data_IF_261004754337
#
_entry.id   IF_261004754337
#
_cell.length_a   1.000
_cell.length_b   1.000
_cell.length_c   1.000
_cell.angle_alpha   90.00
_cell.angle_beta   90.00
_cell.angle_gamma   90.00
#
_symmetry.space_group_name_H-M   'P 1'
#
loop_
_entity.id
_entity.type
_entity.pdbx_description
1 polymer ?
#
# COMPACT_ATOMS: atom_id res chain seq x y z
N UNK A 1 1.47 -3.32 15.88
CA UNK A 1 1.00 -2.42 15.09
C UNK A 1 1.76 -2.81 13.99
N UNK A 2 0.87 -2.53 12.75
CA UNK A 2 1.64 -2.25 11.38
C UNK A 2 1.46 -1.36 10.82
N UNK A 3 2.81 -0.71 10.14
CA UNK A 3 2.52 0.72 9.29
C UNK A 3 2.81 0.50 8.30
N UNK A 4 2.00 0.87 7.66
CA UNK A 4 2.39 1.47 5.71
C UNK A 4 2.46 2.80 5.26
N UNK A 5 3.56 2.61 4.39
CA UNK A 5 3.92 3.80 3.75
C UNK A 5 3.19 4.67 2.42
N UNK A 6 3.02 5.93 1.83
CA UNK A 6 3.12 6.35 1.04
C UNK A 6 3.97 5.97 -0.20
N UNK A 7 4.19 5.60 -0.72
CA UNK A 7 5.70 5.27 -1.63
C UNK A 7 6.40 6.23 -2.20
N UNK A 8 6.48 7.90 -1.85
CA UNK A 8 6.99 9.11 -2.54
C UNK A 8 7.81 9.57 -1.67
N UNK A 9 8.77 8.97 -0.82
CA UNK A 9 10.01 9.88 0.31
C UNK A 9 10.09 11.00 -0.50
N UNK A 10 10.24 11.37 -1.02
CA UNK A 10 10.71 12.54 -1.76
C UNK A 10 9.80 13.26 -1.65
N UNK A 11 8.35 12.98 -2.51
CA UNK A 11 7.18 14.07 -2.16
C UNK A 11 6.73 14.49 -0.73
N UNK A 12 6.71 13.02 0.49
CA UNK A 12 7.16 13.86 1.42
C UNK A 12 7.77 14.74 1.64
N UNK A 13 9.30 14.29 1.96
CA UNK A 13 10.22 15.32 1.97
C UNK A 13 10.07 17.00 1.88
N UNK A 14 9.45 16.86 0.27
CA UNK A 14 8.94 18.35 -0.18
C UNK A 14 7.76 19.28 0.18
N UNK A 15 6.63 18.07 1.09
CA UNK A 15 5.51 18.21 1.70
C UNK A 15 6.04 18.85 2.59
N UNK A 16 7.04 17.90 4.06
CA UNK A 16 7.50 18.69 5.05
C UNK A 16 7.63 20.23 5.31
N UNK A 17 8.36 20.98 3.66
CA UNK A 17 8.58 22.22 3.68
C UNK A 17 7.17 23.16 4.14
N UNK A 18 7.73 24.01 5.22
CA UNK A 18 6.62 24.91 5.75
C UNK A 18 5.70 25.82 4.45
N UNK A 19 6.83 26.20 3.18
CA UNK A 19 6.45 27.14 2.37
C UNK A 19 5.41 26.13 1.56
N UNK A 20 5.33 25.14 1.26
CA UNK A 20 4.45 24.11 0.74
C UNK A 20 3.21 24.19 1.37
N UNK A 21 2.08 24.70 0.48
CA UNK A 21 0.69 24.61 1.30
C UNK A 21 0.00 23.56 0.74
N UNK A 22 0.79 22.23 0.77
CA UNK A 22 0.19 21.27 0.75
C UNK A 22 0.12 20.04 2.36
N UNK A 23 -0.84 19.13 2.38
CA UNK A 23 -0.67 18.65 3.38
C UNK A 23 -1.07 17.02 2.74
N UNK A 24 -0.34 15.88 3.30
CA UNK A 24 -0.88 14.48 2.58
C UNK A 24 -0.59 13.28 4.07
N UNK A 25 -0.65 12.07 3.57
CA UNK A 25 -0.81 11.12 4.03
C UNK A 25 0.77 10.90 4.76
N UNK A 26 1.55 10.86 5.41
CA UNK A 26 2.34 10.20 5.76
C UNK A 26 2.41 8.51 5.92
N UNK A 27 2.21 7.85 7.13
CA UNK A 27 1.96 6.72 6.67
C UNK A 27 0.44 6.21 7.59
N UNK A 28 0.01 4.92 7.20
CA UNK A 28 -1.01 4.04 8.07
C UNK A 28 -0.88 3.37 9.13
N UNK A 29 -1.49 3.36 10.01
CA UNK A 29 -1.28 2.06 10.77
C UNK A 29 -2.83 1.16 11.11
N UNK A 30 -2.09 -0.03 10.91
CA UNK A 30 -3.58 -0.87 11.66
C UNK A 30 -3.24 -1.20 12.49
N UNK A 31 -4.10 -1.00 13.55
CA UNK A 31 -4.29 -1.25 15.26
C UNK A 31 -4.68 -2.77 15.43
N UNK A 32 -4.12 -3.42 16.10
CA UNK A 32 -3.58 -4.86 16.25
C UNK A 32 -3.04 -5.22 18.07
N UNK A 33 -3.83 -4.50 19.25
CA UNK A 33 -3.60 -4.15 20.34
C UNK A 33 -3.76 -6.28 20.73
N UNK A 34 -3.06 -6.85 21.15
CA UNK A 34 -3.56 -8.25 21.50
C UNK A 34 -4.26 -8.19 22.62
N UNK A 35 -4.48 -7.34 23.50
CA UNK A 35 -5.27 -7.20 24.44
C UNK A 35 -6.70 -6.77 24.14
N UNK A 36 -6.94 -6.28 23.26
CA UNK A 36 -8.29 -6.41 22.71
C UNK A 36 -9.25 -7.92 22.31
N UNK A 37 -10.46 -7.68 22.60
CA UNK A 37 -11.25 -8.56 22.20
C UNK A 37 -11.14 -9.01 20.78
N UNK A 38 -10.95 -10.59 20.32
CA UNK A 38 -10.81 -10.84 18.92
C UNK A 38 -11.76 -9.66 17.66
N UNK A 39 -12.92 -10.25 18.22
CA UNK A 39 -13.98 -9.24 17.47
C UNK A 39 -13.43 -7.50 17.11
N UNK A 40 -12.60 -7.09 18.27
CA UNK A 40 -12.51 -5.26 17.76
C UNK A 40 -10.89 -5.33 17.03
N UNK A 41 -10.14 -6.58 17.13
CA UNK A 41 -9.15 -6.19 16.97
C UNK A 41 -9.26 -5.93 15.21
N UNK A 42 -7.69 -4.81 15.30
CA UNK A 42 -7.55 -5.10 13.79
C UNK A 42 -8.61 -3.99 12.65
N UNK A 43 -9.69 -3.20 13.15
CA UNK A 43 -11.20 -2.37 12.90
C UNK A 43 -10.54 -0.94 13.16
N UNK A 44 -9.76 -0.39 13.63
CA UNK A 44 -9.19 0.86 13.91
C UNK A 44 -7.99 1.20 12.66
N UNK A 45 -8.57 2.31 12.11
CA UNK A 45 -7.10 2.64 11.10
C UNK A 45 -6.31 3.79 11.65
N UNK A 46 -4.97 4.05 11.72
CA UNK A 46 -4.69 5.26 12.22
C UNK A 46 -3.47 5.90 11.07
N UNK A 47 -4.09 6.48 10.69
CA UNK A 47 -3.22 7.34 9.29
C UNK A 47 -3.05 9.19 9.59
N UNK A 48 -1.80 8.94 9.84
CA UNK A 48 -0.83 9.89 10.20
C UNK A 48 -0.60 10.69 9.15
N UNK A 49 -0.74 11.98 8.85
CA UNK A 49 -0.36 13.22 8.17
C UNK A 49 0.96 13.83 8.06
N UNK A 50 1.49 14.17 6.87
CA UNK A 50 3.10 15.00 6.94
C UNK A 50 3.02 16.20 7.85
N UNK A 51 1.58 17.02 8.19
CA UNK A 51 1.32 18.24 8.41
C UNK A 51 0.06 18.10 9.60
N UNK A 52 -0.26 18.80 10.72
CA UNK A 52 -1.32 18.99 11.25
C UNK A 52 -2.51 19.14 10.42
N UNK A 53 -3.91 18.49 10.84
CA UNK A 53 -5.23 18.51 9.89
C UNK A 53 -5.82 19.59 10.40
N UNK A 54 -6.11 20.40 9.11
CA UNK A 54 -7.01 21.57 9.74
C UNK A 54 -8.50 21.31 9.94
N UNK A 55 -8.75 22.06 10.93
CA UNK A 55 -10.39 20.96 11.59
C UNK A 55 -11.24 21.72 10.88
N UNK A 56 -11.96 20.61 10.60
CA UNK A 56 -13.15 20.44 9.87
C UNK A 56 -12.74 20.06 8.03
N UNK A 57 -11.63 20.13 7.89
CA UNK A 57 -10.57 20.01 6.23
C UNK A 57 -11.22 18.77 5.62
N UNK A 58 -11.64 17.65 6.69
CA UNK A 58 -11.91 15.97 6.51
C UNK A 58 -13.03 16.04 7.27
N UNK A 59 -13.58 15.06 6.59
CA UNK A 59 -15.17 14.31 6.91
C UNK A 59 -14.74 12.80 6.36
N UNK A 60 -15.69 11.61 7.34
CA UNK A 60 -15.65 10.56 6.61
C UNK A 60 -16.07 10.07 4.87
N UNK A 61 -16.98 11.39 4.41
CA UNK A 61 -16.95 11.37 3.11
C UNK A 61 -15.70 11.33 2.11
N UNK A 62 -14.75 11.69 2.69
CA UNK A 62 -13.46 12.34 2.19
C UNK A 62 -12.32 11.15 2.15
N UNK A 63 -12.66 9.64 2.81
CA UNK A 63 -12.50 8.78 3.46
C UNK A 63 -13.28 7.63 2.02
N UNK A 64 -12.34 7.08 1.03
CA UNK A 64 -12.68 5.68 0.23
C UNK A 64 -11.80 4.42 0.72
N UNK A 65 -12.54 3.02 1.03
CA UNK A 65 -11.80 2.44 1.13
C UNK A 65 -12.02 1.30 -0.38
N UNK A 66 -10.70 1.14 -1.11
CA UNK A 66 -11.21 -0.05 -2.01
C UNK A 66 -9.98 -1.07 -1.88
N UNK A 67 -10.18 -2.11 -2.58
CA UNK A 67 -9.93 -3.25 -2.49
C UNK A 67 -10.48 -4.11 -1.94
N UNK A 68 -9.70 -5.50 -1.21
CA UNK A 68 -10.62 -6.48 -0.68
C UNK A 68 -10.69 -7.52 -1.43
N UNK A 69 -10.95 -9.02 -1.46
CA UNK A 69 -11.29 -10.21 -1.66
C UNK A 69 -12.59 -10.61 -1.54
N UNK A 70 -12.91 -11.01 -0.04
CA UNK A 70 -13.91 -11.27 0.47
C UNK A 70 -14.69 -10.17 1.58
N UNK A 71 -14.06 -8.88 1.84
CA UNK A 71 -14.51 -7.91 2.41
C UNK A 71 -13.89 -6.52 1.10
N UNK A 72 -14.94 -6.06 1.27
CA UNK A 72 -14.96 -5.21 0.23
C UNK A 72 -15.95 -3.85 0.35
N UNK A 73 -16.79 -4.16 1.59
CA UNK A 73 -17.33 -3.14 1.80
C UNK A 73 -17.73 -2.37 3.19
N UNK A 74 -17.15 -1.64 3.52
CA UNK A 74 -16.58 -0.94 4.88
C UNK A 74 -17.68 -0.22 5.60
N UNK A 75 -18.09 -0.01 6.65
CA UNK A 75 -19.13 1.13 7.31
C UNK A 75 -17.74 1.78 8.42
N UNK A 76 -18.32 3.45 8.39
CA UNK A 76 -16.65 3.99 8.82
C UNK A 76 -18.28 4.17 10.48
N UNK A 77 -17.97 3.60 11.67
CA UNK A 77 -18.56 3.95 12.70
C UNK A 77 -17.93 4.70 13.85
N UNK A 78 -16.60 5.78 13.14
CA UNK A 78 -16.13 6.41 14.32
C UNK A 78 -14.64 7.16 13.17
N UNK A 79 -15.40 8.19 13.67
CA UNK A 79 -14.09 9.39 12.70
C UNK A 79 -13.56 10.66 13.48
N UNK A 80 -12.14 10.74 14.35
CA UNK A 80 -11.95 11.28 14.61
C UNK A 80 -10.50 12.02 14.29
N UNK A 81 -10.20 13.32 14.29
CA UNK A 81 -9.14 13.82 14.39
C UNK A 81 -8.25 14.62 15.25
N UNK A 82 -7.36 14.71 15.49
CA UNK A 82 -6.22 14.73 16.45
C UNK A 82 -4.98 15.22 16.07
N UNK A 83 -4.90 16.50 15.56
CA UNK A 83 -3.62 17.25 15.22
C UNK A 83 -3.42 16.66 13.76
N UNK A 84 -2.20 16.01 13.83
CA UNK A 84 -1.62 14.74 12.31
C UNK A 84 -2.25 14.03 12.39
N UNK A 85 -3.23 13.20 13.28
CA UNK A 85 -3.80 12.25 13.35
C UNK A 85 -5.07 11.96 12.75
N UNK A 86 -5.31 11.09 12.08
CA UNK A 86 -6.74 10.75 11.83
C UNK A 86 -7.24 9.59 12.26
N UNK A 87 -8.00 9.14 13.19
CA UNK A 87 -8.64 7.91 13.84
C UNK A 87 -9.59 7.50 12.93
N UNK A 88 -9.55 6.37 12.58
CA UNK A 88 -10.94 5.30 11.75
C UNK A 88 -11.54 4.80 12.26
N UNK A 89 -12.57 4.60 12.56
CA UNK A 89 -13.00 2.90 13.10
C UNK A 89 -13.95 2.43 12.26
N UNK A 90 -13.86 0.84 11.83
CA UNK A 90 -14.86 0.28 10.80
C UNK A 90 -15.19 -0.30 11.67
N UNK A 91 -16.97 -0.94 11.22
CA UNK A 91 -17.35 -1.87 11.93
C UNK A 91 -16.77 -3.53 11.62
N UNK A 92 -15.85 -3.77 11.04
CA UNK A 92 -15.17 -4.97 10.89
C UNK A 92 -13.85 -4.83 10.15
N UNK A 93 -13.32 -5.83 10.25
CA UNK A 93 -11.59 -5.91 9.97
C UNK A 93 -11.74 -6.63 8.51
N UNK A 94 -10.69 -6.21 7.49
CA UNK A 94 -10.33 -6.68 6.57
C UNK A 94 -10.11 -8.05 6.00
N UNK A 95 -9.98 -8.49 4.95
CA UNK A 95 -9.57 -10.35 5.07
C UNK A 95 -7.64 -9.72 4.86
N UNK A 96 -7.30 -10.75 3.88
CA UNK A 96 -6.16 -10.71 3.79
C UNK A 96 -5.44 -10.46 2.36
N UNK A 97 -5.75 -9.61 1.76
CA UNK A 97 -6.09 -8.79 0.24
C UNK A 97 -5.70 -7.66 0.33
N UNK A 98 -4.89 -7.21 -0.25
CA UNK A 98 -4.60 -5.47 -0.59
C UNK A 98 -5.66 -4.58 -0.41
N UNK A 99 -5.55 -3.37 0.34
CA UNK A 99 -6.54 -2.35 0.28
C UNK A 99 -5.92 -0.87 -0.39
N UNK A 100 -6.45 -0.41 -0.59
CA UNK A 100 -6.33 1.11 -0.32
C UNK A 100 -7.18 2.11 0.12
N UNK A 101 -6.07 3.20 0.38
CA UNK A 101 -7.13 3.98 1.67
C UNK A 101 -6.78 5.43 0.45
N UNK A 102 -7.87 6.12 0.26
CA UNK A 102 -8.25 7.09 -0.68
C UNK A 102 -8.61 8.20 -0.32
N UNK A 103 -7.71 9.82 0.09
CA UNK A 103 -8.73 10.77 0.25
C UNK A 103 -8.78 11.19 -0.87
N UNK A 104 -10.71 11.64 -0.78
CA UNK A 104 -11.03 11.83 -2.04
C UNK A 104 -11.97 13.18 -1.53
N UNK A 105 -12.01 14.65 -2.50
CA UNK A 105 -12.92 16.14 -2.60
C UNK A 105 -14.48 15.59 -2.08
N UNK A 106 -15.11 14.13 -2.89
CA UNK A 106 -16.38 13.95 -2.78
C UNK A 106 -16.31 12.62 -3.04
N UNK A 107 -17.50 11.94 -2.38
CA UNK A 107 -17.80 10.48 -2.89
C UNK A 107 -18.05 10.14 -4.28
N UNK A 108 -18.32 11.15 -5.17
CA UNK A 108 -18.18 10.90 -6.54
C UNK A 108 -16.97 11.03 -7.37
N UNK A 109 -16.60 12.19 -6.47
CA UNK A 109 -14.70 12.51 -7.34
C UNK A 109 -13.40 11.50 -6.60
N UNK A 110 -12.73 11.04 -7.28
CA UNK A 110 -11.65 10.35 -7.12
C UNK A 110 -10.65 11.89 -6.84
N UNK A 111 -10.68 12.62 -7.21
CA UNK A 111 -9.89 13.96 -7.43
C UNK A 111 -9.14 13.88 -5.46
N UNK A 112 -8.11 14.33 -4.91
CA UNK A 112 -8.05 14.99 -3.52
C UNK A 112 -8.46 15.80 -3.43
N UNK A 113 -8.66 16.31 -1.69
CA UNK A 113 -9.38 16.80 -1.23
C UNK A 113 -8.42 18.67 -1.19
N UNK A 114 -9.18 20.02 -1.78
CA UNK A 114 -8.64 20.96 -1.58
C UNK A 114 -7.19 21.09 -0.35
N UNK A 115 -6.03 21.48 -1.01
CA UNK A 115 -4.84 21.35 0.13
C UNK A 115 -4.15 20.44 0.08
N UNK A 116 -4.78 18.75 -0.25
CA UNK A 116 -3.88 18.15 -0.28
C UNK A 116 -3.02 17.59 -1.22
N UNK A 117 -1.83 16.66 -1.42
CA UNK A 117 -1.69 16.71 -2.59
C UNK A 117 -1.71 15.08 -3.16
N UNK A 118 -1.86 15.32 -4.18
CA UNK A 118 -2.56 14.27 -4.95
C UNK A 118 -1.82 12.81 -4.84
N UNK A 119 -0.10 12.80 -5.01
CA UNK A 119 0.05 11.33 -4.36
C UNK A 119 0.10 10.83 -3.10
N UNK A 120 0.20 11.94 -2.60
CA UNK A 120 0.01 11.81 -0.80
C UNK A 120 -1.51 11.23 -0.38
N UNK A 121 -2.51 11.50 -1.24
CA UNK A 121 -4.04 11.32 -0.95
C UNK A 121 -4.32 9.57 -1.15
N UNK A 122 -3.02 8.70 -0.95
CA UNK A 122 -3.15 7.05 -1.09
C UNK A 122 -2.20 6.57 -0.51
N UNK A 123 -2.41 5.57 0.08
CA UNK A 123 -2.31 4.90 1.09
C UNK A 123 -2.42 3.24 0.72
N UNK A 124 -1.77 2.02 0.08
CA UNK A 124 -1.88 0.62 0.55
C UNK A 124 -1.59 -0.08 1.20
N UNK A 125 -2.62 -0.54 1.87
CA UNK A 125 -2.15 -1.19 3.47
C UNK A 125 -3.03 -2.93 3.67
N UNK A 126 -2.49 -3.58 4.31
CA UNK A 126 -3.45 -4.75 4.58
C UNK A 126 -3.33 -5.18 5.77
N UNK A 127 -4.64 -5.71 5.97
CA UNK A 127 -4.91 -6.13 7.53
C UNK A 127 -4.16 -6.98 8.47
N UNK A 128 -3.55 -8.10 7.50
CA UNK A 128 -2.85 -9.34 7.91
C UNK A 128 -1.60 -9.10 7.55
N UNK A 129 -0.76 -8.71 8.18
CA UNK A 129 0.67 -8.53 7.35
C UNK A 129 1.90 -9.30 8.90
N UNK A 130 1.23 -10.05 9.88
CA UNK A 130 2.36 -10.61 10.78
C UNK A 130 3.04 -12.14 9.79
N UNK A 131 2.93 -12.13 8.47
CA UNK A 131 3.65 -13.72 8.25
C UNK A 131 4.94 -12.50 8.13
N UNK A 132 6.24 -13.24 9.10
CA UNK A 132 7.78 -12.77 8.89
C UNK A 132 8.17 -12.99 7.85
N UNK A 133 8.46 -12.16 6.96
CA UNK A 133 9.14 -12.68 5.39
C UNK A 133 9.47 -10.71 6.17
N UNK A 134 10.36 -10.26 5.78
CA UNK A 134 11.26 -9.30 4.95
C UNK A 134 11.69 -9.31 3.65
N UNK A 135 10.08 -9.20 2.92
CA UNK A 135 10.44 -9.03 1.50
C UNK A 135 9.79 -7.82 1.09
N UNK A 136 10.35 -6.93 0.31
CA UNK A 136 10.00 -5.99 -0.66
C UNK A 136 9.86 -4.81 -0.03
N UNK A 137 10.49 -3.67 0.26
CA UNK A 137 10.85 -2.03 0.57
C UNK A 137 11.38 -1.97 -1.34
N UNK A 138 10.34 -1.55 -2.05
CA UNK A 138 10.52 -1.13 -3.53
C UNK A 138 11.13 -1.73 -3.97
N UNK A 139 9.75 -2.50 -5.17
CA UNK A 139 10.68 -3.11 -6.49
C UNK A 139 11.16 -1.62 -7.48
N UNK A 140 12.42 -1.16 -7.63
CA UNK A 140 12.78 -0.42 -8.86
C UNK A 140 12.17 -1.11 -9.49
N UNK A 141 11.64 -0.05 -10.24
CA UNK A 141 10.42 0.08 -11.58
C UNK A 141 11.51 -1.16 -12.25
N UNK A 142 10.99 -2.20 -12.42
CA UNK A 142 11.47 -3.16 -13.54
C UNK A 142 11.80 -2.42 -14.66
N UNK A 143 13.26 -2.43 -15.44
CA UNK A 143 13.32 -2.16 -16.71
C UNK A 143 12.57 -3.49 -17.75
N UNK A 144 12.07 -2.89 -18.83
CA UNK A 144 11.90 -4.38 -19.26
C UNK A 144 12.73 -6.09 -19.81
N UNK A 145 12.77 -6.88 -19.51
CA UNK A 145 13.28 -7.29 -19.38
C UNK A 145 14.21 -7.32 -20.93
N UNK A 146 15.34 -7.18 -20.78
CA UNK A 146 16.15 -7.53 -22.29
C UNK A 146 16.16 -8.95 -22.48
N UNK A 147 14.65 -8.92 -23.79
CA UNK A 147 14.74 -10.12 -24.62
C UNK A 147 15.75 -10.72 -24.85
N UNK A 148 16.56 -11.68 -24.26
CA UNK A 148 17.70 -12.38 -24.62
C UNK A 148 17.21 -13.45 -25.64
N UNK A 149 17.87 -13.35 -26.92
CA UNK A 149 16.91 -14.08 -27.98
C UNK A 149 17.78 -15.49 -27.31
N UNK A 150 16.66 -16.49 -27.41
CA UNK A 150 16.95 -18.17 -27.26
C UNK A 150 17.62 -18.14 -28.89
N UNK A 151 18.85 -18.89 -28.36
CA UNK A 151 19.81 -19.59 -29.06
C UNK A 151 19.11 -20.61 -30.02
N UNK A 152 19.05 -20.54 -31.40
CA UNK A 152 18.55 -21.38 -32.18
C UNK A 152 19.08 -22.65 -32.37
N UNK A 153 18.02 -23.50 -31.25
CA UNK A 153 18.23 -24.93 -31.01
C UNK A 153 18.13 -26.15 -32.43
N UNK A 154 19.41 -25.94 -33.00
CA UNK A 154 19.73 -26.94 -34.26
C UNK A 154 19.18 -28.65 -34.01
N UNK A 155 18.01 -28.19 -33.82
CA UNK A 155 17.09 -30.00 -33.75
C UNK A 155 17.47 -31.51 -34.24
N UNK A 156 18.68 -30.59 -35.63
CA UNK A 156 19.01 -31.98 -36.87
C UNK A 156 20.25 -32.66 -36.05
N UNK A 157 21.01 -31.52 -35.04
CA UNK A 157 22.51 -32.50 -35.09
C UNK A 157 21.88 -33.81 -33.83
N UNK A 158 21.74 -35.06 -34.85
CA UNK A 158 21.96 -36.37 -34.03
C UNK A 158 22.92 -36.83 -34.18
N UNK A 159 23.97 -36.42 -33.81
CA UNK A 159 25.33 -37.25 -33.70
C UNK A 159 25.56 -37.80 -32.62
N UNK A 160 25.49 -38.89 -32.49
CA UNK A 160 25.23 -40.14 -31.64
C UNK A 160 26.85 -40.73 -31.74
N UNK A 161 27.53 -40.53 -32.74
CA UNK A 161 28.90 -41.01 -32.74
C UNK A 161 30.10 -40.12 -31.65
N UNK A 162 29.86 -38.90 -31.27
CA UNK A 162 30.88 -38.67 -29.92
C UNK A 162 30.71 -38.76 -29.04
N UNK A 163 29.37 -39.17 -28.51
CA UNK A 163 29.14 -39.99 -26.64
C UNK A 163 30.06 -40.98 -26.55
N UNK A 164 30.43 -41.45 -27.30
CA UNK A 164 31.49 -43.46 -27.04
C UNK A 164 33.21 -42.86 -27.12
N UNK A 165 33.87 -42.10 -26.79
CA UNK A 165 34.94 -41.94 -27.34
C UNK A 165 35.94 -41.57 -26.02
N UNK A 166 35.00 -40.91 -25.12
CA UNK A 166 35.26 -40.64 -23.60
C UNK A 166 34.79 -40.99 -22.44
N UNK A 167 34.44 -42.07 -22.50
CA UNK A 167 34.02 -43.09 -21.38
C UNK A 167 34.71 -44.57 -21.43
N UNK A 168 35.83 -44.53 -21.69
CA UNK A 168 36.87 -45.80 -21.31
C UNK A 168 37.39 -46.24 -22.91
N UNK A 169 38.93 -46.58 -22.88
CA UNK A 169 39.17 -47.46 -23.93
C UNK A 169 38.77 -47.93 -25.18
#
# INVERSE_FOLDING_TARGET
MMTFFCCEERRRNAVRDPGVALNGIDFLEVDDDPADPVSQRQRTLLVHFVKPIAAGSLTAANVRLEGGERVTAFQITGFAVSDNLLTIELDRAGDFAPYVLRLVASPSSSAPPAGYDALLSVVEFSFKVNCPTDYDCAEAGACPPEVRSEPDLNYLARDFNSFRGLMLD
#
